data_IF_963799307273
#
_entry.id   IF_963799307273
#
_cell.length_a   1.000
_cell.length_b   1.000
_cell.length_c   1.000
_cell.angle_alpha   90.00
_cell.angle_beta   90.00
_cell.angle_gamma   90.00
#
_symmetry.space_group_name_H-M   'P 1'
#
loop_
_entity.id
_entity.type
_entity.pdbx_description
1 polymer ?
#
# COMPACT_ATOMS: atom_id res chain seq x y z
N UNK A 1 -13.97 12.26 -9.56
CA UNK A 1 -13.38 10.79 -9.36
C UNK A 1 -12.02 11.11 -9.27
N UNK A 2 -11.35 10.45 -8.34
CA UNK A 2 -10.39 10.78 -8.30
C UNK A 2 -9.48 9.24 -7.39
N UNK A 3 -8.00 8.76 -8.25
CA UNK A 3 -7.49 7.54 -7.76
C UNK A 3 -7.06 7.68 -6.22
N UNK A 4 -6.30 6.78 -5.80
CA UNK A 4 -5.75 6.81 -4.60
C UNK A 4 -4.47 5.97 -5.41
N UNK A 5 -4.67 4.75 -5.82
CA UNK A 5 -3.36 3.75 -6.31
C UNK A 5 -3.71 2.96 -7.48
N UNK A 6 -2.85 2.41 -8.13
CA UNK A 6 -3.31 1.26 -9.13
C UNK A 6 -1.77 0.43 -8.97
N UNK A 7 -2.50 -0.76 -10.23
CA UNK A 7 -1.85 -1.72 -10.30
C UNK A 7 -1.93 -2.37 -11.76
N UNK A 8 -0.90 -2.57 -12.28
CA UNK A 8 -0.86 -3.99 -13.29
C UNK A 8 -1.53 -5.29 -12.75
N UNK A 9 -2.15 -5.84 -12.84
CA UNK A 9 -2.53 -7.19 -12.73
C UNK A 9 -2.14 -8.02 -14.33
N UNK A 10 -0.89 -8.76 -14.36
CA UNK A 10 -0.31 -9.30 -15.34
C UNK A 10 -0.60 -10.82 -15.57
N UNK A 11 -1.60 -11.34 -14.20
CA UNK A 11 -2.88 -12.46 -15.00
C UNK A 11 -3.92 -12.22 -15.58
N UNK A 12 -4.54 -11.33 -15.07
CA UNK A 12 -5.61 -10.65 -16.07
C UNK A 12 -6.01 -9.82 -16.98
N UNK A 13 -4.33 -9.46 -17.27
CA UNK A 13 -4.39 -8.37 -18.37
C UNK A 13 -5.46 -7.44 -17.95
N UNK A 14 -5.64 -6.72 -16.56
CA UNK A 14 -5.71 -5.44 -16.05
C UNK A 14 -4.90 -4.58 -15.37
N UNK A 15 -5.92 -3.16 -15.70
CA UNK A 15 -5.04 -2.22 -14.56
C UNK A 15 -5.83 -1.97 -13.36
N UNK A 16 -6.29 -2.01 -12.58
CA UNK A 16 -6.40 -2.44 -11.15
C UNK A 16 -6.53 -0.89 -10.76
N UNK A 17 -7.40 0.14 -10.56
CA UNK A 17 -7.28 1.71 -9.79
C UNK A 17 -8.17 1.32 -8.60
N UNK A 18 -7.90 2.05 -7.22
CA UNK A 18 -8.47 2.14 -6.27
C UNK A 18 -9.15 3.87 -6.45
N UNK A 19 -10.79 3.90 -6.47
CA UNK A 19 -10.53 5.12 -6.37
C UNK A 19 -11.48 5.45 -4.93
N UNK A 20 -11.63 6.77 -4.73
CA UNK A 20 -12.32 7.42 -3.84
C UNK A 20 -13.60 8.17 -4.45
N UNK A 21 -14.98 7.91 -4.48
CA UNK A 21 -16.29 8.51 -4.26
C UNK A 21 -17.01 8.40 -3.23
N UNK A 22 -17.14 10.08 -2.59
CA UNK A 22 -18.53 10.30 -1.86
C UNK A 22 -17.53 9.15 -0.20
N UNK A 23 -16.38 9.53 -0.45
CA UNK A 23 -15.43 9.16 0.63
C UNK A 23 -15.01 7.56 0.62
N UNK A 24 -15.77 7.22 -0.04
CA UNK A 24 -15.42 5.27 0.16
C UNK A 24 -14.75 4.81 -1.49
N UNK A 25 -13.99 4.08 -0.70
CA UNK A 25 -13.07 3.05 -1.48
C UNK A 25 -13.77 1.92 -2.44
N UNK A 26 -13.49 2.78 -3.81
CA UNK A 26 -14.17 1.56 -5.01
C UNK A 26 -13.00 1.11 -5.80
N UNK A 27 -13.23 -0.35 -6.18
CA UNK A 27 -11.95 -0.66 -7.35
C UNK A 27 -12.29 -0.89 -8.52
N UNK A 28 -11.76 -0.07 -9.65
CA UNK A 28 -12.44 -0.41 -11.20
C UNK A 28 -10.98 -1.03 -11.84
N UNK A 29 -11.77 -1.69 -12.88
CA UNK A 29 -10.57 -2.32 -13.72
C UNK A 29 -11.04 -1.70 -15.06
N UNK A 30 -9.60 -1.43 -15.59
CA UNK A 30 -9.61 -0.76 -16.64
C UNK A 30 -8.54 -1.82 -17.81
N UNK A 31 -8.83 -1.98 -19.12
CA UNK A 31 -8.25 -2.77 -20.12
C UNK A 31 -7.21 -1.61 -20.05
N UNK A 32 -5.64 -2.70 -20.26
CA UNK A 32 -4.34 -1.70 -20.84
C UNK A 32 -4.38 -1.26 -21.83
N UNK A 33 -3.80 -0.29 -21.82
CA UNK A 33 -3.17 0.47 -23.55
C UNK A 33 -1.94 0.35 -23.51
N UNK A 34 -1.92 -0.70 -24.58
CA UNK A 34 -1.00 -0.94 -25.59
C UNK A 34 -0.69 -0.47 -27.00
N UNK A 35 -0.43 1.01 -26.98
CA UNK A 35 0.29 1.83 -28.00
C UNK A 35 1.84 2.35 -28.06
N UNK A 36 2.26 2.70 -29.33
CA UNK A 36 3.33 3.13 -29.08
C UNK A 36 3.48 4.51 -30.46
N UNK A 37 4.33 5.12 -30.27
CA UNK A 37 4.24 5.94 -31.51
C UNK A 37 5.78 5.62 -32.71
N UNK A 38 5.79 5.42 -33.73
CA UNK A 38 7.14 5.31 -34.87
C UNK A 38 6.78 6.62 -36.01
N UNK A 39 7.91 7.15 -36.15
CA UNK A 39 8.39 8.55 -36.87
C UNK A 39 8.20 7.92 -38.52
N UNK A 40 6.85 8.59 -39.03
CA UNK A 40 6.55 8.53 -40.02
C UNK A 40 6.25 9.82 -40.88
N UNK A 41 7.16 10.22 -41.72
CA UNK A 41 6.56 11.05 -42.59
C UNK A 41 5.33 11.71 -42.73
N UNK A 42 4.36 10.65 -42.74
CA UNK A 42 2.98 11.38 -43.27
C UNK A 42 2.06 11.39 -41.77
N UNK A 43 2.89 10.85 -40.97
CA UNK A 43 2.21 10.76 -39.72
C UNK A 43 1.43 12.27 -38.93
N UNK A 44 0.04 11.92 -38.33
CA UNK A 44 -0.92 12.87 -37.77
C UNK A 44 -0.33 14.07 -36.40
N UNK A 45 0.75 13.03 -35.56
CA UNK A 45 0.97 12.95 -34.12
C UNK A 45 2.30 13.89 -34.32
N UNK A 46 2.55 14.65 -33.55
CA UNK A 46 4.01 15.19 -33.36
C UNK A 46 4.49 14.88 -32.00
N UNK A 47 5.96 13.99 -32.41
CA UNK A 47 6.74 13.97 -31.25
C UNK A 47 7.30 14.98 -30.11
N UNK A 48 7.87 14.61 -29.46
CA UNK A 48 8.55 15.73 -27.89
C UNK A 48 9.77 16.39 -29.29
N UNK A 49 10.32 16.05 -29.80
CA UNK A 49 10.94 16.40 -30.92
C UNK A 49 10.38 17.37 -31.91
N UNK A 50 9.31 17.50 -32.08
CA UNK A 50 8.48 18.09 -33.39
C UNK A 50 8.56 17.06 -34.71
N UNK A 51 8.92 15.82 -34.38
CA UNK A 51 9.40 14.79 -35.62
C UNK A 51 7.45 14.24 -35.73
N UNK A 52 7.39 13.85 -36.93
CA UNK A 52 5.85 13.19 -37.63
C UNK A 52 5.56 12.36 -37.07
N UNK A 53 4.79 11.47 -36.38
CA UNK A 53 4.55 10.02 -35.74
C UNK A 53 3.54 9.75 -36.17
N UNK A 54 3.40 8.24 -36.29
CA UNK A 54 2.26 7.53 -36.38
C UNK A 54 2.06 6.71 -35.04
N UNK A 55 0.69 6.66 -34.64
CA UNK A 55 0.24 5.57 -33.30
C UNK A 55 0.33 4.64 -34.18
N UNK A 56 0.70 3.43 -33.13
CA UNK A 56 0.63 2.00 -33.63
C UNK A 56 -0.61 1.42 -32.25
N UNK A 57 -1.38 0.79 -32.38
CA UNK A 57 -2.48 0.40 -31.72
C UNK A 57 -2.26 -1.48 -31.58
N UNK A 58 -1.95 -2.01 -30.39
CA UNK A 58 -1.70 -3.53 -30.10
C UNK A 58 -2.85 -3.93 -29.22
N UNK A 59 -3.07 -5.21 -29.89
CA UNK A 59 -4.40 -5.46 -29.01
C UNK A 59 -4.39 -6.18 -27.86
N UNK A 60 -2.91 -6.47 -27.32
CA UNK A 60 -2.87 -7.51 -26.23
C UNK A 60 -0.93 -6.84 -26.11
N UNK A 61 -0.38 -7.30 -24.92
CA UNK A 61 1.45 -7.04 -24.23
C UNK A 61 1.54 -8.25 -25.49
N UNK A 62 1.56 -9.49 -26.06
CA UNK A 62 2.06 -10.15 -27.00
C UNK A 62 2.47 -9.35 -28.26
N UNK A 63 1.19 -8.78 -28.43
CA UNK A 63 1.31 -7.81 -30.28
C UNK A 63 2.01 -7.08 -29.86
N UNK A 64 2.36 -6.23 -28.54
CA UNK A 64 3.02 -4.88 -28.15
C UNK A 64 4.38 -5.62 -28.87
N UNK A 65 4.73 -6.39 -27.79
CA UNK A 65 5.74 -6.82 -27.66
C UNK A 65 6.66 -7.00 -29.39
N UNK A 66 5.79 -7.85 -30.10
CA UNK A 66 6.15 -7.72 -30.82
C UNK A 66 6.65 -7.23 -32.28
N UNK A 67 5.40 -6.04 -32.27
CA UNK A 67 5.46 -4.48 -32.98
C UNK A 67 6.08 -3.39 -32.45
N UNK A 68 7.04 -3.57 -31.59
CA UNK A 68 8.23 -2.86 -30.46
C UNK A 68 9.40 -3.16 -31.36
N UNK A 69 9.39 -5.02 -31.56
CA UNK A 69 10.94 -4.89 -31.91
C UNK A 69 10.35 -5.18 -33.61
N UNK A 70 9.62 -5.19 -33.91
CA UNK A 70 9.58 -4.92 -35.52
C UNK A 70 9.77 -3.41 -36.07
N UNK A 71 9.69 -2.90 -35.19
CA UNK A 71 9.77 -0.66 -35.47
C UNK A 71 11.36 -0.65 -34.77
N UNK A 72 11.89 -1.49 -34.33
CA UNK A 72 12.96 -1.28 -33.51
C UNK A 72 13.89 -0.09 -33.89
N UNK A 73 14.02 0.06 -35.08
CA UNK A 73 15.24 0.60 -35.77
C UNK A 73 14.00 1.89 -36.72
N UNK A 74 12.90 2.07 -36.41
CA UNK A 74 12.02 3.14 -37.09
C UNK A 74 11.89 4.58 -35.93
N UNK A 75 12.93 4.75 -35.10
CA UNK A 75 12.51 5.56 -33.96
C UNK A 75 11.35 5.57 -33.26
N UNK A 76 11.04 4.75 -32.34
CA UNK A 76 9.87 4.49 -31.25
C UNK A 76 9.81 5.46 -30.20
N UNK A 77 8.83 5.97 -30.00
CA UNK A 77 8.15 6.93 -28.94
C UNK A 77 7.33 6.03 -27.91
N UNK A 78 7.63 6.24 -26.71
CA UNK A 78 6.37 5.84 -25.70
C UNK A 78 6.48 4.58 -25.47
N UNK A 79 7.35 3.44 -26.29
CA UNK A 79 7.47 2.18 -26.34
C UNK A 79 7.95 1.32 -24.87
N UNK A 80 8.19 2.61 -24.11
CA UNK A 80 8.82 2.19 -22.74
C UNK A 80 7.82 2.30 -21.61
N UNK A 81 6.66 3.47 -21.71
CA UNK A 81 5.76 3.84 -21.18
C UNK A 81 5.18 2.87 -20.67
N UNK A 82 4.55 2.48 -19.38
CA UNK A 82 3.89 1.32 -18.69
C UNK A 82 2.28 1.33 -19.18
N UNK A 83 1.92 -0.19 -19.29
CA UNK A 83 0.57 0.09 -19.82
C UNK A 83 -0.70 0.95 -18.07
N UNK A 84 -0.09 0.74 -17.30
CA UNK A 84 -0.38 1.24 -16.21
C UNK A 84 -0.87 3.12 -16.70
N UNK A 85 0.57 3.29 -16.86
CA UNK A 85 0.83 4.96 -16.73
C UNK A 85 0.04 5.84 -17.92
N UNK A 86 -0.14 4.49 -19.12
CA UNK A 86 -0.98 5.09 -20.32
C UNK A 86 -2.70 5.50 -19.76
N UNK A 87 -2.98 4.16 -18.84
CA UNK A 87 -4.66 4.34 -18.38
C UNK A 87 -4.49 4.96 -17.52
N UNK A 88 -3.57 5.69 -16.56
CA UNK A 88 -3.73 6.52 -15.49
C UNK A 88 -3.93 7.93 -16.57
N UNK A 89 -2.78 8.32 -17.02
CA UNK A 89 -2.85 9.58 -18.18
C UNK A 89 -4.46 9.66 -18.87
N UNK A 90 -4.58 8.76 -19.32
CA UNK A 90 -6.21 8.42 -20.68
C UNK A 90 -7.13 9.25 -19.42
N UNK A 91 -7.79 8.36 -18.44
CA UNK A 91 -8.65 8.39 -17.36
C UNK A 91 -8.75 9.48 -16.29
N UNK A 92 -7.26 9.97 -15.71
CA UNK A 92 -7.31 10.90 -14.37
C UNK A 92 -6.59 11.49 -14.46
N UNK A 93 -5.80 12.09 -15.80
CA UNK A 93 -4.97 13.44 -15.78
C UNK A 93 -5.56 14.61 -15.74
N UNK A 94 -7.25 14.65 -15.64
CA UNK A 94 -7.69 15.96 -14.92
C UNK A 94 -8.42 15.93 -14.16
N UNK A 95 -7.93 14.93 -13.44
CA UNK A 95 -9.02 14.38 -11.90
C UNK A 95 -8.12 15.16 -10.66
N UNK A 96 -8.96 15.92 -9.97
CA UNK A 96 -8.77 16.36 -8.67
C UNK A 96 -7.83 15.51 -7.87
N UNK A 97 -6.88 15.45 -7.12
CA UNK A 97 -6.12 14.80 -6.07
C UNK A 97 -6.85 14.16 -5.15
N UNK A 98 -6.92 13.03 -4.99
CA UNK A 98 -8.00 12.61 -4.00
C UNK A 98 -7.50 12.87 -2.67
N UNK A 99 -8.40 13.32 -1.64
CA UNK A 99 -8.00 13.02 0.16
C UNK A 99 -7.83 12.27 0.51
N UNK A 100 -6.36 11.74 0.57
CA UNK A 100 -5.43 10.22 0.95
C UNK A 100 -6.67 10.38 2.51
N UNK A 101 -6.59 9.09 3.15
CA UNK A 101 -6.74 8.72 4.59
C UNK A 101 -5.31 8.04 5.35
N UNK A 102 -5.05 9.12 6.20
CA UNK A 102 -3.83 8.87 6.37
C UNK A 102 -3.96 7.96 7.73
N UNK A 103 -3.71 6.82 8.09
CA UNK A 103 -3.72 6.26 9.96
C UNK A 103 -1.97 6.22 9.94
N UNK A 104 -1.39 6.95 11.25
CA UNK A 104 -0.58 6.95 11.64
C UNK A 104 -0.98 5.96 13.33
N UNK A 105 0.55 5.49 13.26
CA UNK A 105 0.17 4.51 14.03
C UNK A 105 1.82 4.04 14.80
N UNK A 106 1.67 3.61 16.03
CA UNK A 106 3.27 3.35 16.73
C UNK A 106 2.58 1.92 17.54
N UNK A 107 4.07 1.41 17.66
CA UNK A 107 3.47 -0.35 18.34
C UNK A 107 4.12 -0.44 19.60
N UNK A 108 4.30 -0.93 20.85
CA UNK A 108 4.66 -1.07 21.99
C UNK A 108 4.94 -2.67 22.01
N UNK A 109 5.69 -2.99 22.58
CA UNK A 109 6.40 -4.52 22.49
C UNK A 109 6.79 -4.75 24.20
N UNK A 110 6.27 -5.83 24.40
CA UNK A 110 6.98 -6.62 25.71
C UNK A 110 8.26 -6.90 25.90
N UNK A 111 9.10 -7.60 26.86
CA UNK A 111 10.43 -7.33 27.26
C UNK A 111 10.71 -9.09 27.78
N UNK A 112 11.69 -9.48 26.74
CA UNK A 112 12.24 -10.39 27.40
C UNK A 112 13.48 -10.24 28.46
N UNK A 113 13.12 -10.64 29.99
CA UNK A 113 14.63 -10.67 30.22
C UNK A 113 16.08 -11.00 30.07
N UNK A 114 15.30 -12.16 29.35
CA UNK A 114 16.82 -13.40 28.97
C UNK A 114 17.02 -13.26 27.49
N UNK A 115 16.31 -12.73 26.65
CA UNK A 115 16.46 -12.32 25.23
C UNK A 115 16.72 -11.65 24.70
N UNK A 116 16.43 -10.33 25.31
CA UNK A 116 16.30 -8.71 25.25
C UNK A 116 14.68 -8.39 24.48
N UNK A 117 14.94 -7.47 23.74
CA UNK A 117 13.97 -6.66 23.02
C UNK A 117 14.47 -7.62 21.60
N UNK A 118 12.74 -7.90 20.89
CA UNK A 118 12.49 -8.51 19.94
C UNK A 118 12.71 -7.91 19.01
N UNK A 119 13.45 -8.40 17.56
CA UNK A 119 13.45 -7.54 16.62
C UNK A 119 12.07 -7.80 15.30
N UNK A 120 12.04 -6.50 14.66
CA UNK A 120 10.90 -7.68 13.41
C UNK A 120 11.02 -8.84 13.12
N UNK A 121 11.92 -9.36 12.54
CA UNK A 121 11.86 -10.50 11.56
C UNK A 121 11.47 -11.59 12.29
N UNK A 122 12.35 -11.61 13.67
CA UNK A 122 11.84 -12.68 14.81
C UNK A 122 10.34 -12.48 15.30
N UNK A 123 9.88 -11.17 16.05
CA UNK A 123 8.93 -10.62 16.45
C UNK A 123 8.52 -11.69 17.55
N UNK A 124 9.33 -12.13 18.75
CA UNK A 124 8.74 -13.20 19.32
C UNK A 124 7.47 -12.70 20.38
N UNK A 125 8.05 -11.44 21.15
CA UNK A 125 7.46 -11.46 21.93
C UNK A 125 5.91 -10.46 21.40
N UNK A 126 5.11 -10.51 22.27
CA UNK A 126 3.94 -9.58 22.01
C UNK A 126 3.80 -8.38 22.34
N UNK A 127 2.98 -7.66 21.30
CA UNK A 127 2.51 -6.62 20.76
C UNK A 127 1.77 -6.29 22.35
N UNK A 128 2.11 -5.14 23.14
CA UNK A 128 1.49 -5.09 24.42
C UNK A 128 0.27 -3.37 24.05
N UNK A 129 0.03 -2.75 23.40
CA UNK A 129 0.02 -1.88 22.47
C UNK A 129 0.04 -1.33 21.35
N UNK A 130 -0.41 -0.51 20.77
CA UNK A 130 -1.41 0.14 19.11
C UNK A 130 -1.90 1.71 19.20
N UNK A 131 -0.92 2.51 19.38
CA UNK A 131 -1.86 4.13 19.17
C UNK A 131 -2.09 3.96 18.10
N UNK A 132 -3.41 4.49 17.37
CA UNK A 132 -3.28 4.67 15.93
C UNK A 132 -3.97 6.50 16.28
N UNK A 133 -3.65 7.36 15.11
CA UNK A 133 -4.56 8.53 14.36
C UNK A 133 -4.75 8.84 13.48
N UNK A 134 -6.36 8.49 13.58
CA UNK A 134 -6.98 8.62 12.00
C UNK A 134 -7.33 9.61 11.80
N UNK A 135 -6.51 10.43 10.69
CA UNK A 135 -5.98 11.67 10.12
C UNK A 135 -7.52 12.14 9.83
N UNK A 136 -8.12 11.75 8.76
CA UNK A 136 -9.40 11.84 8.22
C UNK A 136 -10.74 12.33 9.28
N UNK A 137 -10.57 11.72 10.36
CA UNK A 137 -11.73 11.73 11.41
C UNK A 137 -11.01 12.77 12.53
N UNK A 138 -10.02 13.08 12.49
CA UNK A 138 -9.09 13.79 13.61
C UNK A 138 -9.04 13.20 14.87
N UNK A 139 -9.42 11.29 15.15
CA UNK A 139 -9.40 10.62 16.10
C UNK A 139 -8.43 10.13 16.41
N UNK A 140 -8.00 9.70 17.89
CA UNK A 140 -6.77 8.68 18.36
C UNK A 140 -7.68 7.82 18.78
N UNK A 141 -6.96 6.45 18.96
CA UNK A 141 -7.47 4.89 19.34
C UNK A 141 -6.17 4.80 19.94
N UNK A 142 -6.14 3.73 20.79
CA UNK A 142 -5.05 3.23 21.78
C UNK A 142 -5.78 2.01 22.17
N UNK A 143 -5.66 0.39 21.26
CA UNK A 143 -5.58 -0.67 21.39
C UNK A 143 -4.78 -1.33 22.58
N UNK A 144 -4.91 -1.61 23.58
CA UNK A 144 -4.25 -2.43 24.59
C UNK A 144 -4.57 -3.89 25.54
N UNK A 145 -3.66 -4.55 25.36
CA UNK A 145 -3.38 -5.42 26.16
C UNK A 145 -3.06 -5.29 27.52
N UNK A 146 -3.26 -5.36 28.71
CA UNK A 146 -2.92 -4.91 29.70
C UNK A 146 -1.94 -5.81 30.55
N UNK A 147 -0.97 -5.06 31.39
CA UNK A 147 0.12 -5.95 31.89
C UNK A 147 -0.29 -7.50 32.58
N UNK A 148 0.06 -8.40 32.80
CA UNK A 148 -0.30 -9.84 33.76
C UNK A 148 -0.19 -9.37 34.92
N UNK A 149 0.78 -8.78 35.64
CA UNK A 149 0.57 -7.56 36.89
C UNK A 149 -0.82 -6.88 37.26
N UNK A 150 -1.32 -6.68 36.72
CA UNK A 150 -2.87 -5.92 36.50
C UNK A 150 -4.01 -6.89 36.65
N UNK A 151 -4.54 -7.15 37.05
CA UNK A 151 -6.32 -7.76 36.97
C UNK A 151 -7.00 -6.68 36.02
N UNK A 152 -8.39 -7.52 35.48
CA UNK A 152 -9.10 -7.23 34.61
C UNK A 152 -9.27 -5.72 35.21
N UNK A 153 -10.06 -5.48 36.20
CA UNK A 153 -10.97 -4.62 36.58
C UNK A 153 -9.96 -3.27 37.00
N UNK A 154 -8.84 -4.13 37.51
CA UNK A 154 -8.10 -2.89 37.91
C UNK A 154 -7.53 -1.95 36.73
N UNK A 155 -7.13 -2.69 35.52
CA UNK A 155 -6.98 -1.36 34.01
C UNK A 155 -7.85 -1.23 33.85
N UNK A 156 -9.19 -1.53 33.81
CA UNK A 156 -10.32 -0.89 33.66
C UNK A 156 -10.30 0.29 34.36
N UNK A 157 -10.34 0.30 35.72
CA UNK A 157 -10.52 0.98 36.64
C UNK A 157 -9.29 2.18 36.29
N UNK A 158 -8.04 2.36 35.65
CA UNK A 158 -7.07 3.18 35.17
C UNK A 158 -7.22 3.41 34.01
N UNK A 159 -7.84 2.84 33.15
CA UNK A 159 -8.54 3.80 31.95
C UNK A 159 -9.62 4.53 32.13
N UNK A 160 -10.31 3.94 33.09
CA UNK A 160 -11.52 4.73 32.77
C UNK A 160 -11.87 6.01 32.32
N UNK A 161 -10.85 7.09 32.91
CA UNK A 161 -10.96 8.22 31.75
C UNK A 161 -10.44 8.97 31.30
N UNK A 162 -10.12 7.55 29.89
CA UNK A 162 -9.40 7.62 28.52
C UNK A 162 -10.11 7.08 27.62
N UNK A 163 -11.08 7.57 27.40
CA UNK A 163 -12.29 7.47 26.36
C UNK A 163 -11.08 6.70 24.77
N UNK A 164 -10.34 6.75 24.59
CA UNK A 164 -9.62 6.90 23.17
C UNK A 164 -9.12 5.32 23.61
N UNK A 165 -8.87 4.72 25.28
CA UNK A 165 -8.12 3.66 25.13
C UNK A 165 -9.13 2.58 25.21
N UNK A 166 -8.99 1.20 23.96
CA UNK A 166 -9.74 -0.17 24.36
C UNK A 166 -8.62 -0.77 24.90
N UNK A 167 -9.17 -1.77 25.93
CA UNK A 167 -8.79 -2.63 26.33
C UNK A 167 -9.03 -4.30 25.88
N UNK A 168 -8.18 -4.70 26.12
CA UNK A 168 -8.45 -6.69 24.94
C UNK A 168 -7.97 -7.37 26.32
N UNK A 169 -8.60 -8.73 26.33
CA UNK A 169 -7.88 -9.83 26.92
C UNK A 169 -6.63 -10.48 26.18
N UNK A 170 -6.25 -10.42 24.94
CA UNK A 170 -5.24 -11.00 24.51
C UNK A 170 -5.20 -9.82 23.07
N UNK A 171 -3.64 -10.31 22.72
CA UNK A 171 -3.15 -10.20 21.30
C UNK A 171 -3.87 -10.07 20.27
N UNK A 172 -4.41 -11.30 20.24
CA UNK A 172 -5.53 -11.67 19.23
C UNK A 172 -6.70 -10.79 18.65
N UNK A 173 -7.18 -10.67 19.83
CA UNK A 173 -8.55 -9.59 19.64
C UNK A 173 -7.88 -8.15 19.21
N UNK A 174 -6.84 -7.53 20.20
CA UNK A 174 -6.23 -6.12 19.80
C UNK A 174 -5.93 -6.37 18.67
N UNK A 175 -5.25 -6.84 17.54
CA UNK A 175 -4.80 -7.42 16.24
C UNK A 175 -5.54 -7.36 15.32
N UNK A 176 -7.14 -8.12 15.76
CA UNK A 176 -8.09 -7.90 14.86
C UNK A 176 -8.72 -6.78 14.94
N UNK A 177 -8.66 -6.19 16.00
CA UNK A 177 -9.30 -4.93 16.39
C UNK A 177 -8.53 -3.98 15.25
N UNK A 178 -7.25 -4.07 15.58
CA UNK A 178 -6.52 -3.20 14.87
C UNK A 178 -6.21 -2.84 13.32
N UNK A 179 -6.84 -4.02 12.69
CA UNK A 179 -6.77 -4.30 11.46
C UNK A 179 -8.81 -3.78 10.77
N UNK A 180 -9.50 -3.84 11.47
CA UNK A 180 -10.96 -3.33 11.51
C UNK A 180 -10.40 -1.20 11.57
N UNK A 181 -9.85 -1.01 12.65
CA UNK A 181 -9.41 0.06 12.52
C UNK A 181 -8.79 1.26 11.43
N UNK A 182 -7.95 0.40 10.96
CA UNK A 182 -7.14 0.91 9.59
C UNK A 182 -7.90 0.66 8.33
N UNK A 183 -8.76 -0.21 8.67
CA UNK A 183 -9.87 -0.91 7.35
C UNK A 183 -9.74 0.22 6.32
N UNK A 184 -9.93 1.39 6.56
CA UNK A 184 -10.11 2.34 5.45
C UNK A 184 -9.27 3.55 4.79
N UNK A 185 -8.12 2.84 5.98
CA UNK A 185 -6.86 4.03 5.47
C UNK A 185 -5.96 3.60 4.08
N UNK A 186 -6.50 4.61 3.21
CA UNK A 186 -4.87 4.97 2.26
C UNK A 186 -3.69 4.40 2.36
N UNK A 187 -3.33 5.15 3.56
CA UNK A 187 -1.44 5.34 3.93
C UNK A 187 -1.59 5.01 5.48
N UNK A 188 -0.62 3.69 5.67
CA UNK A 188 -0.11 3.54 7.10
C UNK A 188 1.07 4.35 7.16
N UNK A 189 1.27 5.08 8.12
CA UNK A 189 3.01 5.39 8.30
C UNK A 189 3.05 5.39 10.46
N UNK A 190 4.07 6.12 10.25
CA UNK A 190 4.19 6.55 11.82
C UNK A 190 5.87 6.62 11.68
N UNK A 191 6.53 6.68 12.62
CA UNK A 191 8.00 7.01 13.00
C UNK A 191 8.92 6.26 13.09
N UNK A 192 9.80 5.93 11.77
CA UNK A 192 10.83 4.95 11.49
C UNK A 192 9.87 3.48 11.37
N UNK A 193 8.24 3.70 10.84
CA UNK A 193 7.55 2.68 11.09
C UNK A 193 8.00 1.68 9.92
N UNK A 194 8.54 1.97 8.99
CA UNK A 194 9.13 1.33 7.74
C UNK A 194 10.14 0.33 8.27
N UNK A 195 11.17 0.63 9.28
CA UNK A 195 12.05 -0.10 9.90
C UNK A 195 11.45 -1.28 10.91
N UNK A 196 10.68 -0.87 11.69
CA UNK A 196 10.05 -1.28 13.01
C UNK A 196 8.81 -1.78 13.32
N UNK A 197 7.36 -0.76 13.11
CA UNK A 197 6.15 -1.01 13.35
C UNK A 197 5.82 -2.06 12.44
N UNK A 198 5.91 -1.48 11.54
CA UNK A 198 5.47 -2.35 9.96
C UNK A 198 5.67 -3.49 9.77
N UNK A 199 6.93 -4.16 9.55
CA UNK A 199 7.22 -5.25 9.59
C UNK A 199 7.34 -6.68 10.91
N UNK A 200 7.46 -5.63 11.94
CA UNK A 200 6.96 -6.27 13.39
C UNK A 200 5.80 -6.12 13.37
N UNK A 201 4.58 -6.06 13.20
CA UNK A 201 3.15 -6.37 13.26
C UNK A 201 2.25 -7.22 11.94
N UNK A 202 3.51 -7.12 10.73
CA UNK A 202 3.04 -7.93 10.20
C UNK A 202 3.49 -9.30 10.40
N UNK A 203 4.66 -9.54 10.75
CA UNK A 203 5.44 -10.59 11.29
C UNK A 203 4.14 -11.26 12.79
N UNK A 204 3.72 -10.18 13.64
CA UNK A 204 2.63 -10.82 14.24
C UNK A 204 1.50 -11.46 14.15
N UNK A 205 1.08 -10.21 13.34
CA UNK A 205 -0.22 -11.01 12.66
C UNK A 205 -0.23 -12.50 11.99
N UNK A 206 1.12 -12.54 11.40
CA UNK A 206 1.21 -13.66 10.72
C UNK A 206 1.04 -15.10 11.51
N UNK A 207 2.12 -14.27 13.26
CA UNK A 207 1.90 -15.69 13.75
C UNK A 207 1.02 -16.01 14.88
N UNK A 208 -0.18 -14.78 15.05
CA UNK A 208 -1.24 -15.01 15.88
C UNK A 208 -2.49 -15.02 15.12
N UNK A 209 -2.84 -14.21 14.04
CA UNK A 209 -3.83 -14.60 13.07
C UNK A 209 -4.01 -15.69 11.92
N UNK A 210 -2.51 -15.56 11.30
CA UNK A 210 -2.09 -16.40 10.42
C UNK A 210 -2.22 -15.61 9.08
N UNK A 211 -1.08 -15.81 8.02
CA UNK A 211 -0.59 -14.96 6.99
C UNK A 211 -1.84 -14.41 5.97
N UNK A 212 -2.95 -14.87 5.88
CA UNK A 212 -3.64 -14.51 5.10
C UNK A 212 -4.58 -13.25 5.75
N UNK A 213 -4.61 -12.97 6.72
CA UNK A 213 -4.96 -11.63 7.82
C UNK A 213 -4.15 -10.28 7.63
N UNK A 214 -2.75 -10.61 6.56
CA UNK A 214 -1.76 -9.48 6.58
C UNK A 214 -2.36 -9.01 5.08
N UNK A 215 -3.18 -9.56 4.24
CA UNK A 215 -3.73 -8.83 3.26
C UNK A 215 -4.24 -7.42 3.28
N UNK A 216 -5.12 -7.19 5.00
CA UNK A 216 -5.63 -6.34 5.14
C UNK A 216 -4.50 -5.23 5.30
N UNK A 217 -3.30 -5.40 5.56
CA UNK A 217 -2.99 -4.19 5.60
C UNK A 217 -2.29 -3.53 4.35
N UNK A 218 -2.57 -3.89 3.16
CA UNK A 218 -2.54 -3.76 1.84
C UNK A 218 -3.90 -3.64 1.26
N UNK A 219 -3.78 -2.57 0.25
CA UNK A 219 -4.77 -2.33 -0.58
C UNK A 219 -5.27 -3.32 -1.60
N UNK A 220 -5.99 -3.57 -2.46
CA UNK A 220 -6.51 -4.87 -3.13
C UNK A 220 -6.24 -6.49 -2.56
N UNK A 221 -6.67 -6.29 -1.51
CA UNK A 221 -6.21 -7.70 -0.79
C UNK A 221 -5.08 -8.12 -1.42
N UNK A 222 -3.79 -7.89 -1.25
CA UNK A 222 -2.41 -8.49 -1.46
C UNK A 222 -1.99 -8.44 -0.19
N UNK A 223 -0.81 -9.89 -0.94
CA UNK A 223 0.07 -9.97 0.87
C UNK A 223 1.03 -8.72 0.74
N UNK A 224 1.44 -8.12 2.34
CA UNK A 224 2.57 -7.60 2.18
C UNK A 224 4.07 -8.03 1.01
N UNK A 225 4.63 -7.17 0.43
CA UNK A 225 5.76 -7.39 -0.49
C UNK A 225 6.98 -6.05 0.42
N UNK A 226 8.14 -7.32 0.89
CA UNK A 226 9.10 -6.22 1.49
C UNK A 226 10.06 -5.80 0.10
N UNK A 227 10.71 -4.73 0.45
CA UNK A 227 11.67 -4.21 -0.61
C UNK A 227 12.97 -3.74 -0.09
N UNK A 228 14.06 -4.54 -0.74
CA UNK A 228 15.43 -4.31 -0.10
C UNK A 228 15.63 -3.06 -0.27
N UNK A 229 16.42 -1.74 -0.30
CA UNK A 229 16.94 -0.87 -0.89
C UNK A 229 18.53 -0.94 -0.74
N UNK A 230 19.61 -1.34 -1.62
CA UNK A 230 20.49 -1.12 -1.72
C UNK A 230 21.43 -0.12 -1.72
N UNK A 231 21.59 1.06 -0.88
CA UNK A 231 21.75 2.24 -1.00
C UNK A 231 23.40 1.85 -1.59
N UNK A 232 23.91 2.01 -2.90
CA UNK A 232 25.05 1.74 -3.48
C UNK A 232 25.46 3.33 -3.22
N UNK A 233 26.48 3.14 -2.05
CA UNK A 233 27.67 4.32 -1.37
C UNK A 233 27.19 5.14 -0.52
N UNK A 234 27.44 4.16 0.93
CA UNK A 234 27.94 5.00 2.15
C UNK A 234 28.10 3.37 3.17
N UNK A 235 29.78 3.12 2.77
CA UNK A 235 30.67 2.49 4.07
C UNK A 235 30.56 3.81 4.96
N UNK A 236 30.34 3.46 5.88
CA UNK A 236 30.69 4.43 6.96
C UNK A 236 30.58 3.47 8.75
#
# INVERSE_FOLDING_TARGET
MSYVDAFYDKKHDLVKVVERVDGKRILVDHKPIYNFFVKDPRGKHRSIYGDPVCEIWCKNSKEFRKNVALYKHSGLFESDIRPLNKVLERHYQNTEVPKLQTAFFDIEVDFDPERGYSSPEDAFMEITSIGVYLQWMDAMVCLAVPPKTLTWDQAQSVTAHMPEVMLFKTEKEMLQTFLQVIEDADILSGWNSEGYDIPYTTNRIIKVLGRSETRKLCLWDQLPKERIYENYGKEN
#
